data_IF_712066391725
#
_entry.id   IF_712066391725
#
_cell.length_a   1.000
_cell.length_b   1.000
_cell.length_c   1.000
_cell.angle_alpha   90.00
_cell.angle_beta   90.00
_cell.angle_gamma   90.00
#
_symmetry.space_group_name_H-M   'P 1'
#
loop_
_entity.id
_entity.type
_entity.pdbx_description
1 polymer ?
#
# COMPACT_ATOMS: atom_id res chain seq x y z
N UNK A 1 -16.03 -11.91 2.93
CA UNK A 1 -15.02 -10.61 2.43
C UNK A 1 -13.84 -10.70 2.01
N UNK A 2 -13.89 -10.17 1.02
CA UNK A 2 -13.22 -11.27 -0.36
C UNK A 2 -11.67 -11.00 0.09
N UNK A 3 -11.20 -9.38 0.90
CA UNK A 3 -9.70 -8.95 0.91
C UNK A 3 -9.03 -9.92 2.38
N UNK A 4 -10.06 -10.29 3.03
CA UNK A 4 -9.48 -11.64 3.98
C UNK A 4 -8.90 -12.67 3.53
N UNK A 5 -9.75 -12.87 2.44
CA UNK A 5 -9.55 -14.76 1.72
C UNK A 5 -8.45 -14.64 0.82
N UNK A 6 -8.01 -13.38 0.62
CA UNK A 6 -6.59 -13.16 -0.44
C UNK A 6 -5.83 -12.88 0.64
N UNK A 7 -5.46 -12.87 2.16
CA UNK A 7 -5.08 -12.40 2.92
C UNK A 7 -4.42 -11.09 2.74
N UNK A 8 -4.98 -9.73 2.25
CA UNK A 8 -5.09 -8.88 2.69
C UNK A 8 -4.94 -8.07 3.49
N UNK A 9 -6.11 -8.97 4.35
CA UNK A 9 -6.27 -8.08 5.73
C UNK A 9 -6.32 -9.52 6.78
N UNK A 10 -5.93 -9.28 7.79
CA UNK A 10 -6.26 -10.27 9.01
C UNK A 10 -6.13 -9.87 10.26
N UNK A 11 -6.93 -10.66 11.27
CA UNK A 11 -7.54 -10.31 12.68
C UNK A 11 -6.37 -9.37 12.99
N UNK A 12 -6.76 -8.36 14.03
CA UNK A 12 -5.66 -7.72 14.53
C UNK A 12 -5.19 -8.49 15.71
N UNK A 13 -3.75 -9.05 16.25
CA UNK A 13 -3.42 -9.28 17.85
C UNK A 13 -3.71 -8.84 18.96
N UNK A 14 -4.25 -9.30 19.85
CA UNK A 14 -4.35 -9.12 21.13
C UNK A 14 -3.65 -9.24 22.52
N UNK A 15 -2.72 -8.89 23.16
CA UNK A 15 -2.02 -7.29 22.70
C UNK A 15 -1.39 -7.14 21.78
N UNK A 16 -1.38 -6.04 20.96
CA UNK A 16 -0.73 -5.51 19.93
C UNK A 16 0.95 -5.76 20.34
N UNK A 17 1.61 -6.17 19.03
CA UNK A 17 2.99 -6.88 18.83
C UNK A 17 3.94 -5.62 18.74
N UNK A 18 3.33 -4.43 18.06
CA UNK A 18 4.32 -3.38 17.60
C UNK A 18 3.38 -2.08 18.53
N UNK A 19 3.61 -0.81 17.86
CA UNK A 19 2.93 0.67 17.24
C UNK A 19 1.81 0.26 17.16
N UNK A 20 0.96 0.67 17.71
CA UNK A 20 -0.74 0.65 17.30
C UNK A 20 -1.08 2.00 16.70
N UNK A 21 -1.73 1.86 15.48
CA UNK A 21 -2.56 2.94 15.37
C UNK A 21 -4.16 2.79 14.37
N UNK A 22 -5.18 3.07 14.91
CA UNK A 22 -6.04 3.28 13.99
C UNK A 22 -6.44 3.83 12.58
N UNK A 23 -6.62 3.14 11.57
CA UNK A 23 -6.55 4.26 10.52
C UNK A 23 -8.26 4.22 10.15
N UNK A 24 -8.63 5.76 9.96
CA UNK A 24 -10.12 6.02 9.86
C UNK A 24 -10.18 5.61 8.67
N UNK A 25 -11.73 5.15 7.82
CA UNK A 25 -11.91 4.63 6.46
C UNK A 25 -13.40 5.38 6.52
N UNK A 26 -13.58 5.56 5.19
CA UNK A 26 -15.43 5.94 4.61
C UNK A 26 -15.38 5.19 2.83
N UNK A 27 -16.66 4.60 2.81
CA UNK A 27 -16.99 4.39 1.20
C UNK A 27 -17.10 5.15 0.28
N UNK A 28 -16.57 5.27 -0.54
CA UNK A 28 -16.74 6.12 -1.59
C UNK A 28 -17.36 5.78 -2.49
N UNK A 29 -18.50 6.17 -3.22
CA UNK A 29 -19.45 5.52 -4.45
C UNK A 29 -19.08 6.42 -5.49
N UNK A 30 -18.73 5.32 -6.48
CA UNK A 30 -18.42 6.90 -7.83
C UNK A 30 -19.53 6.14 -8.79
N UNK A 31 -20.27 6.66 -9.02
CA UNK A 31 -21.47 6.12 -10.31
C UNK A 31 -21.23 6.04 -11.54
N UNK A 32 -20.51 6.71 -12.12
CA UNK A 32 -19.96 7.20 -13.21
C UNK A 32 -18.65 5.82 -13.52
N UNK A 33 -18.05 5.30 -12.66
CA UNK A 33 -17.44 4.10 -12.70
C UNK A 33 -17.78 2.85 -13.52
N UNK A 34 -17.35 2.42 -14.72
CA UNK A 34 -17.50 1.49 -15.57
C UNK A 34 -17.06 -0.41 -14.40
N UNK A 35 -15.91 -0.10 -13.54
CA UNK A 35 -15.59 -1.40 -13.38
C UNK A 35 -15.83 -1.71 -11.61
N UNK A 36 -15.63 -0.27 -10.91
CA UNK A 36 -15.79 -0.50 -9.34
C UNK A 36 -16.54 0.83 -8.71
N UNK A 37 -17.84 0.72 -8.53
CA UNK A 37 -18.61 2.16 -7.87
C UNK A 37 -18.25 1.82 -6.13
N UNK A 38 -18.16 0.91 -5.86
CA UNK A 38 -17.85 1.14 -4.59
C UNK A 38 -15.89 1.17 -3.79
N UNK A 39 -15.42 2.27 -3.33
CA UNK A 39 -13.98 2.19 -3.04
C UNK A 39 -14.13 2.51 -1.48
N UNK A 40 -13.43 1.82 -0.66
CA UNK A 40 -13.27 2.19 0.43
C UNK A 40 -12.02 2.70 0.68
N UNK A 41 -11.94 4.16 1.21
CA UNK A 41 -11.07 4.94 1.62
C UNK A 41 -9.76 4.45 2.84
N UNK A 42 -9.10 4.68 3.14
CA UNK A 42 -8.06 4.65 4.51
C UNK A 42 -8.02 6.08 4.48
N UNK A 43 -7.66 6.87 5.36
CA UNK A 43 -7.28 7.76 5.31
C UNK A 43 -6.40 7.97 6.66
N UNK A 44 -4.98 8.06 6.39
CA UNK A 44 -3.58 8.06 6.87
C UNK A 44 -2.86 9.61 7.41
N UNK A 45 -3.87 10.68 6.93
CA UNK A 45 -3.80 11.89 7.37
C UNK A 45 -4.54 12.19 8.02
N UNK A 46 -5.45 11.44 8.43
CA UNK A 46 -6.63 11.89 9.87
C UNK A 46 -6.31 11.91 10.83
N UNK A 47 -6.53 12.96 11.84
CA UNK A 47 -5.68 13.01 12.87
C UNK A 47 -7.47 13.40 13.93
N UNK A 48 -6.99 13.00 15.09
CA UNK A 48 -8.23 13.14 15.83
C UNK A 48 -8.38 14.56 16.37
N UNK A 49 -7.38 15.40 16.63
CA UNK A 49 -7.08 16.75 16.86
C UNK A 49 -6.06 17.24 16.19
N UNK A 50 -5.46 18.41 16.54
CA UNK A 50 -4.46 19.61 15.92
C UNK A 50 -3.73 18.51 16.67
N UNK A 51 -3.27 18.17 17.42
CA UNK A 51 -2.18 17.92 18.74
C UNK A 51 -1.69 16.48 18.11
N UNK A 52 -2.24 15.48 18.31
CA UNK A 52 -1.72 14.27 17.82
C UNK A 52 -1.52 14.18 16.51
N UNK A 53 -0.47 13.55 16.24
CA UNK A 53 0.21 13.68 14.57
C UNK A 53 -0.74 12.69 14.18
N UNK A 54 -0.82 12.74 12.78
CA UNK A 54 -1.03 11.46 11.46
C UNK A 54 -0.60 10.60 11.50
N UNK A 55 -0.69 9.47 11.33
CA UNK A 55 -0.04 8.18 10.96
C UNK A 55 1.15 8.63 9.63
N UNK A 56 0.52 9.06 8.74
CA UNK A 56 2.07 9.60 7.70
C UNK A 56 2.48 10.82 8.34
N UNK A 57 2.47 11.59 9.40
CA UNK A 57 3.46 12.12 9.66
C UNK A 57 4.57 11.47 10.83
N UNK A 58 4.00 10.13 11.07
CA UNK A 58 4.86 8.95 12.25
C UNK A 58 5.68 8.35 11.55
N UNK A 59 5.57 8.38 10.29
CA UNK A 59 6.43 7.47 9.24
C UNK A 59 7.45 8.28 8.06
N UNK A 60 8.55 7.78 8.12
CA UNK A 60 9.57 8.46 7.56
C UNK A 60 9.05 7.48 5.91
N UNK A 61 9.10 8.93 4.72
CA UNK A 61 8.98 8.84 3.39
C UNK A 61 10.12 7.93 2.91
N UNK A 62 11.42 8.01 3.51
CA UNK A 62 12.36 7.37 2.78
C UNK A 62 12.76 7.83 1.58
N UNK A 63 13.92 7.77 0.67
CA UNK A 63 14.35 8.08 -0.21
C UNK A 63 13.61 8.13 -1.46
N UNK A 64 13.74 8.87 -2.42
CA UNK A 64 12.99 8.78 -3.47
C UNK A 64 13.82 7.63 -4.65
N UNK A 65 13.30 6.20 -4.88
CA UNK A 65 13.78 5.44 -5.78
C UNK A 65 13.40 5.40 -7.18
N UNK A 66 12.28 6.56 -6.80
CA UNK A 66 11.85 6.58 -8.33
C UNK A 66 12.78 6.97 -9.47
N UNK A 67 12.93 6.70 -10.74
CA UNK A 67 13.29 7.93 -11.85
C UNK A 67 13.04 8.85 -12.31
N UNK A 68 13.33 9.75 -12.44
CA UNK A 68 13.10 10.97 -12.69
C UNK A 68 11.85 10.82 -14.27
N UNK A 69 11.26 11.12 -14.35
CA UNK A 69 9.94 10.77 -15.62
C UNK A 69 10.49 11.44 -16.68
N UNK A 70 11.02 12.53 -17.03
CA UNK A 70 11.52 13.26 -18.02
C UNK A 70 12.85 12.04 -18.48
N UNK A 71 13.63 11.99 -17.18
CA UNK A 71 14.71 10.80 -17.97
C UNK A 71 14.18 9.70 -18.28
N UNK A 72 13.53 9.23 -17.99
CA UNK A 72 12.70 7.93 -18.33
C UNK A 72 12.28 7.89 -19.91
N UNK A 73 11.41 9.16 -20.26
CA UNK A 73 11.11 9.35 -21.59
C UNK A 73 12.24 10.04 -22.50
N UNK A 74 12.90 10.09 -22.16
CA UNK A 74 14.06 10.80 -23.00
C UNK A 74 14.83 9.20 -23.17
N UNK A 75 15.36 8.66 -22.25
CA UNK A 75 15.98 7.48 -22.85
C UNK A 75 15.52 6.32 -23.33
N UNK A 76 13.90 6.36 -23.37
CA UNK A 76 12.94 5.43 -24.24
C UNK A 76 12.97 5.63 -25.65
N UNK A 77 13.39 6.97 -26.17
CA UNK A 77 13.85 7.55 -27.37
C UNK A 77 14.32 7.21 -28.03
N UNK A 78 15.21 6.63 -27.44
CA UNK A 78 16.84 6.14 -27.97
C UNK A 78 16.88 4.83 -28.27
N UNK A 79 15.64 3.96 -27.60
CA UNK A 79 15.58 2.79 -27.95
C UNK A 79 14.37 2.71 -29.13
N UNK A 80 14.87 1.31 -30.11
CA UNK A 80 13.92 0.97 -31.40
C UNK A 80 12.47 0.32 -31.17
N UNK A 81 12.65 -0.05 -29.50
CA UNK A 81 11.19 -0.64 -29.16
C UNK A 81 11.07 0.08 -27.48
N UNK A 82 9.90 0.84 -27.36
CA UNK A 82 9.14 0.97 -25.86
C UNK A 82 8.53 -0.31 -25.29
N UNK A 83 8.17 -0.67 -24.46
CA UNK A 83 7.06 -1.54 -23.46
C UNK A 83 7.07 -0.73 -22.68
N UNK A 84 5.57 -0.80 -22.43
CA UNK A 84 5.14 -0.11 -20.90
C UNK A 84 3.72 -1.54 -20.48
N UNK A 85 3.89 -1.16 -19.14
CA UNK A 85 3.24 -2.43 -18.03
C UNK A 85 2.52 -1.71 -16.74
N UNK A 86 1.91 -2.33 -16.61
CA UNK A 86 1.24 -1.65 -15.32
C UNK A 86 0.80 -3.09 -14.60
N UNK A 87 1.33 -2.45 -12.78
CA UNK A 87 1.15 -4.05 -11.77
C UNK A 87 0.20 -3.67 -11.21
N UNK A 88 -0.88 -4.84 -11.25
CA UNK A 88 -1.97 -4.94 -10.55
C UNK A 88 -1.94 -4.87 -9.01
N UNK A 89 -2.35 -4.08 -8.56
CA UNK A 89 -2.61 -3.77 -7.05
C UNK A 89 -1.05 -3.58 -6.56
N UNK A 90 -0.23 -2.83 -7.23
CA UNK A 90 1.19 -2.89 -6.86
C UNK A 90 1.88 -3.06 -5.32
N UNK A 91 1.20 -1.93 -4.40
CA UNK A 91 1.36 -2.28 -3.10
C UNK A 91 0.73 -3.15 -2.32
N UNK A 92 -0.22 -3.80 -2.58
CA UNK A 92 -1.13 -5.12 -1.93
C UNK A 92 -0.26 -5.81 -2.29
N UNK A 93 1.08 -6.03 -3.07
CA UNK A 93 2.33 -7.36 -2.99
C UNK A 93 3.20 -6.94 -1.93
N UNK A 94 3.48 -5.92 -1.50
CA UNK A 94 4.61 -5.57 -0.49
C UNK A 94 3.97 -6.28 0.70
N UNK A 95 4.47 -6.94 1.03
CA UNK A 95 3.60 -7.49 2.57
C UNK A 95 4.96 -6.87 3.37
N UNK A 96 3.97 -6.46 4.80
CA UNK A 96 4.84 -5.73 5.78
C UNK A 96 5.07 -6.24 6.58
N UNK A 97 6.39 -6.03 7.78
CA UNK A 97 6.80 -6.98 8.74
C UNK A 97 5.76 -7.47 9.83
N UNK A 98 5.27 -8.16 10.21
CA UNK A 98 4.53 -8.20 11.47
C UNK A 98 4.49 -7.62 12.39
N UNK A 99 5.39 -7.51 13.03
CA UNK A 99 5.71 -6.13 13.79
C UNK A 99 5.39 -4.73 13.78
N UNK A 100 5.16 -4.36 12.50
CA UNK A 100 4.76 -3.27 11.27
C UNK A 100 3.30 -3.18 11.47
N UNK A 101 2.62 -4.12 11.53
CA UNK A 101 1.29 -4.30 10.89
C UNK A 101 0.47 -3.48 12.23
N UNK A 102 0.42 -3.56 13.24
CA UNK A 102 -0.61 -2.62 13.96
C UNK A 102 -0.35 -1.43 14.02
N UNK A 103 0.85 -0.73 13.26
CA UNK A 103 -0.10 0.39 12.68
C UNK A 103 -1.19 1.08 11.31
N UNK A 104 -1.12 -0.39 11.11
CA UNK A 104 -2.27 -0.52 10.16
C UNK A 104 -3.71 -1.07 10.71
N UNK A 105 -4.20 -0.55 11.58
CA UNK A 105 -5.30 -1.45 12.24
C UNK A 105 -6.13 -0.64 11.86
N UNK A 106 -7.36 -1.02 11.54
CA UNK A 106 -8.91 -0.59 11.56
C UNK A 106 -10.15 -1.03 12.30
N UNK A 107 -11.01 0.06 12.52
CA UNK A 107 -12.22 -0.77 12.95
C UNK A 107 -13.51 -1.41 11.78
N UNK A 108 -13.68 -2.55 11.66
CA UNK A 108 -14.56 -3.52 10.70
C UNK A 108 -16.14 -3.62 11.37
N UNK A 109 -17.03 -3.36 11.26
CA UNK A 109 -18.62 -3.97 11.28
C UNK A 109 -18.49 -5.57 10.23
N UNK A 110 -17.98 -6.41 11.50
CA UNK A 110 -18.49 -7.73 10.84
C UNK A 110 -20.18 -8.42 10.70
N UNK A 111 -20.97 -8.20 11.09
CA UNK A 111 -22.14 -8.25 11.50
C UNK A 111 -22.81 -6.89 11.50
N UNK A 112 -24.38 -6.76 10.59
CA UNK A 112 -25.04 -5.44 10.90
C UNK A 112 -25.56 -5.24 11.47
N UNK A 113 -26.25 -6.33 11.98
CA UNK A 113 -27.63 -6.83 12.40
C UNK A 113 -26.79 -6.50 14.09
N UNK A 114 -25.90 -6.98 14.42
CA UNK A 114 -25.19 -7.18 15.95
C UNK A 114 -24.23 -6.32 15.91
N UNK A 115 -24.32 -5.35 14.41
CA UNK A 115 -23.32 -4.32 14.58
C UNK A 115 -21.94 -4.41 15.57
N UNK A 116 -21.48 -5.96 15.36
CA UNK A 116 -20.13 -6.34 16.19
C UNK A 116 -19.11 -5.42 15.32
N UNK A 117 -18.14 -5.39 16.37
CA UNK A 117 -17.20 -4.60 15.83
C UNK A 117 -16.00 -5.53 15.67
N UNK A 118 -15.25 -5.28 14.49
CA UNK A 118 -13.63 -6.30 14.30
C UNK A 118 -12.67 -5.40 14.70
N UNK A 119 -11.49 -5.73 14.90
CA UNK A 119 -10.43 -5.09 14.99
C UNK A 119 -9.45 -6.03 13.53
N UNK A 120 -9.19 -5.37 12.33
CA UNK A 120 -8.30 -5.91 11.52
C UNK A 120 -7.09 -5.22 11.41
N UNK A 121 -5.92 -5.64 10.91
CA UNK A 121 -4.91 -5.46 10.39
C UNK A 121 -4.70 -5.51 9.10
N UNK A 122 -4.03 -4.48 8.15
CA UNK A 122 -3.52 -4.76 6.58
C UNK A 122 -2.05 -5.71 6.62
N UNK A 123 -1.80 -6.51 6.24
CA UNK A 123 -0.55 -7.28 6.12
C UNK A 123 0.01 -6.85 4.59
N UNK A 124 0.10 -5.90 3.66
CA UNK A 124 0.52 -5.19 2.99
C UNK A 124 0.24 -3.73 3.24
N UNK A 125 1.18 -3.28 2.54
CA UNK A 125 1.81 -1.35 2.23
C UNK A 125 -0.08 -1.36 1.40
N UNK A 126 0.03 0.23 2.25
CA UNK A 126 -1.64 0.43 1.42
C UNK A 126 -1.02 1.48 0.68
N UNK A 127 -2.11 2.20 -0.26
CA UNK A 127 -1.96 2.99 -0.78
C UNK A 127 -2.10 4.59 0.30
N UNK A 128 -1.20 5.73 -0.11
CA UNK A 128 -1.76 6.64 0.78
C UNK A 128 -0.78 6.67 1.66
N UNK A 129 -0.24 5.79 2.49
CA UNK A 129 0.92 5.60 2.60
C UNK A 129 2.24 6.98 2.47
N UNK A 130 2.94 7.19 3.58
CA UNK A 130 4.45 8.24 3.24
C UNK A 130 5.54 6.71 2.59
N UNK A 131 5.58 6.10 3.22
CA UNK A 131 6.53 5.05 3.05
C UNK A 131 6.35 4.06 1.49
N UNK A 132 5.05 3.92 1.14
CA UNK A 132 4.64 3.28 0.42
C UNK A 132 5.33 3.04 -1.07
N UNK A 133 5.42 4.36 -1.45
CA UNK A 133 6.26 4.52 -2.84
C UNK A 133 7.77 3.86 -2.84
N UNK A 134 8.74 4.24 -1.63
CA UNK A 134 9.93 4.07 -1.35
C UNK A 134 9.56 2.47 -1.10
N UNK A 135 9.26 1.73 -0.17
CA UNK A 135 8.99 0.14 -0.29
C UNK A 135 8.71 -0.40 -1.52
N UNK A 136 7.67 -0.38 -2.59
CA UNK A 136 7.45 -0.85 -3.67
C UNK A 136 8.74 -0.55 -4.50
N UNK A 137 9.21 0.75 -4.60
CA UNK A 137 10.78 1.14 -5.35
C UNK A 137 11.56 -0.11 -5.05
N UNK A 138 12.15 -0.14 -3.88
CA UNK A 138 12.96 -1.15 -3.20
C UNK A 138 12.86 -2.53 -3.66
N UNK A 139 11.19 -2.62 -3.51
CA UNK A 139 11.17 -4.54 -3.51
C UNK A 139 11.01 -4.44 -5.50
N UNK A 140 11.15 -3.47 -5.80
CA UNK A 140 11.50 -3.83 -8.14
C UNK A 140 12.66 -3.92 -7.69
N UNK A 141 13.92 -2.42 -7.35
CA UNK A 141 14.92 -2.81 -7.30
C UNK A 141 15.50 -4.00 -7.03
N UNK A 142 15.16 -4.35 -5.96
CA UNK A 142 15.84 -5.74 -5.18
C UNK A 142 15.28 -7.30 -6.20
N UNK A 143 14.26 -7.03 -6.83
CA UNK A 143 13.82 -8.11 -8.14
C UNK A 143 14.34 -7.73 -8.91
N UNK A 144 14.62 -7.03 -9.52
CA UNK A 144 15.44 -7.19 -10.80
C UNK A 144 16.77 -7.26 -10.34
N UNK A 145 17.51 -6.86 -8.96
CA UNK A 145 19.18 -6.91 -8.85
C UNK A 145 19.10 -8.50 -8.91
N UNK A 146 18.27 -9.48 -8.25
CA UNK A 146 18.09 -11.06 -8.44
C UNK A 146 17.83 -11.42 -9.50
N UNK A 147 16.97 -10.91 -11.02
CA UNK A 147 16.79 -11.11 -12.22
C UNK A 147 18.12 -10.64 -13.23
N UNK A 148 18.92 -9.98 -12.85
CA UNK A 148 20.21 -9.44 -13.76
C UNK A 148 21.38 -10.71 -14.26
N UNK A 149 21.28 -11.58 -13.35
CA UNK A 149 22.33 -12.94 -14.02
C UNK A 149 20.88 -13.80 -14.94
N UNK A 150 20.13 -13.77 -14.80
CA UNK A 150 19.00 -14.68 -15.96
C UNK A 150 19.12 -13.75 -16.99
N UNK A 151 18.57 -12.57 -17.17
CA UNK A 151 18.50 -11.59 -18.00
C UNK A 151 19.45 -10.29 -17.93
N UNK A 152 20.98 -10.61 -18.31
CA UNK A 152 21.80 -9.34 -18.37
C UNK A 152 21.50 -8.13 -19.30
N UNK A 153 20.99 -8.54 -20.74
CA UNK A 153 20.73 -7.98 -21.78
C UNK A 153 19.58 -6.83 -21.90
N UNK A 154 18.69 -6.85 -20.69
CA UNK A 154 17.38 -6.23 -20.06
C UNK A 154 17.49 -5.58 -19.01
N UNK A 155 18.47 -5.59 -18.30
CA UNK A 155 18.80 -4.98 -16.47
C UNK A 155 20.08 -4.56 -16.40
N UNK A 156 20.47 -3.11 -17.40
CA UNK A 156 21.63 -2.34 -17.07
C UNK A 156 21.45 -1.19 -16.45
#
# INVERSE_FOLDING_TARGET
MQQREEGIVEPASSPPVGEEFYIPHKAVVREAAESTKLRIVYDALARESEKPPSLNECLEEGPPLQNKLWAVLVTVRFQPVAQTGDMKQAFLQVRIREEDRDALRFHWISDLETRRVEVLRFTPALFGLAPSPVLLGGVIQQHLEACRATFPRLIQ
#
